data_IF_650065509304
#
_entry.id   IF_650065509304
#
_cell.length_a   1.000
_cell.length_b   1.000
_cell.length_c   1.000
_cell.angle_alpha   90.00
_cell.angle_beta   90.00
_cell.angle_gamma   90.00
#
_symmetry.space_group_name_H-M   'P 1'
#
loop_
_entity.id
_entity.type
_entity.pdbx_description
1 polymer ?
#
# COMPACT_ATOMS: atom_id res chain seq x y z
N UNK A 1 -17.24 4.82 22.65
CA UNK A 1 -16.05 5.42 23.33
C UNK A 1 -15.45 5.44 21.58
N UNK A 2 -15.87 6.81 20.88
CA UNK A 2 -15.09 6.97 19.46
C UNK A 2 -13.73 7.09 19.44
N UNK A 3 -13.13 6.40 18.55
CA UNK A 3 -11.15 6.36 18.15
C UNK A 3 -11.15 7.60 17.70
N UNK A 4 -10.61 8.72 18.42
CA UNK A 4 -10.44 9.96 17.49
C UNK A 4 -8.82 9.93 16.82
N UNK A 5 -8.81 9.38 15.26
CA UNK A 5 -7.64 9.58 14.66
C UNK A 5 -6.53 10.59 15.49
N UNK A 6 -5.11 10.00 15.83
CA UNK A 6 -4.28 10.96 16.00
C UNK A 6 -4.04 11.75 14.70
N UNK A 7 -3.23 12.83 14.96
CA UNK A 7 -2.69 13.69 13.59
C UNK A 7 -1.93 12.83 12.99
N UNK A 8 -1.36 11.15 12.54
CA UNK A 8 -0.03 10.68 12.33
C UNK A 8 -0.86 9.16 12.02
N UNK A 9 -1.90 9.23 12.01
CA UNK A 9 -2.08 7.40 11.91
C UNK A 9 -2.90 7.50 10.37
N UNK A 10 -2.96 7.80 9.12
CA UNK A 10 -3.55 7.08 8.01
C UNK A 10 -3.87 5.89 7.77
N UNK A 11 -5.28 6.02 7.55
CA UNK A 11 -6.20 4.52 6.73
C UNK A 11 -5.25 4.35 5.26
N UNK A 12 -4.91 3.48 4.88
CA UNK A 12 -5.19 2.58 3.67
C UNK A 12 -6.34 3.47 3.09
N UNK A 13 -6.17 4.74 1.99
CA UNK A 13 -7.56 5.29 1.24
C UNK A 13 -8.36 3.70 0.65
N UNK A 14 -9.75 3.71 0.80
CA UNK A 14 -9.99 2.29 -0.36
C UNK A 14 -10.09 2.63 -1.62
N UNK A 15 -9.78 1.70 -2.05
CA UNK A 15 -9.60 2.21 -3.73
C UNK A 15 -11.07 2.68 -4.21
N UNK A 16 -10.99 4.12 -4.29
CA UNK A 16 -12.32 4.70 -5.18
C UNK A 16 -12.49 6.28 -4.35
N UNK A 17 -12.08 6.99 -3.29
CA UNK A 17 -12.49 8.14 -3.07
C UNK A 17 -11.50 9.33 -4.23
N UNK A 18 -10.51 8.81 -4.58
CA UNK A 18 -10.05 10.08 -5.55
C UNK A 18 -11.22 10.72 -6.54
N UNK A 19 -11.25 11.61 -7.03
CA UNK A 19 -11.23 11.95 -8.84
C UNK A 19 -10.78 11.55 -9.50
N UNK A 20 -10.98 10.59 -10.80
CA UNK A 20 -10.25 10.43 -11.50
C UNK A 20 -9.35 10.89 -11.93
N UNK A 21 -9.63 12.50 -12.42
CA UNK A 21 -9.17 13.51 -12.71
C UNK A 21 -7.58 13.95 -11.95
N UNK A 22 -7.92 13.48 -10.52
CA UNK A 22 -6.74 14.12 -9.74
C UNK A 22 -5.67 12.42 -9.25
N UNK A 23 -6.44 11.20 -9.49
CA UNK A 23 -5.67 10.10 -9.14
C UNK A 23 -6.17 9.21 -10.39
N UNK A 24 -4.80 9.22 -11.37
CA UNK A 24 -4.75 8.32 -12.91
C UNK A 24 -4.86 6.52 -11.44
N UNK A 25 -4.61 6.32 -10.80
CA UNK A 25 -4.52 5.26 -10.17
C UNK A 25 -5.94 4.55 -9.09
N UNK A 26 -6.57 5.46 -9.39
CA UNK A 26 -7.66 5.41 -8.56
C UNK A 26 -8.46 3.86 -8.15
N UNK A 27 -8.28 3.19 -7.64
CA UNK A 27 -9.23 1.90 -7.59
C UNK A 27 -7.85 1.13 -7.98
N UNK A 28 -6.80 0.91 -8.12
CA UNK A 28 -5.74 0.06 -8.29
C UNK A 28 -4.34 0.12 -7.36
N UNK A 29 -4.88 -1.56 -7.16
CA UNK A 29 -3.57 -2.06 -6.30
C UNK A 29 -1.97 -1.80 -6.99
N UNK A 30 -1.59 -0.34 -6.94
CA UNK A 30 -0.52 0.06 -7.61
C UNK A 30 0.51 -1.02 -6.91
N UNK A 31 0.76 -1.50 -5.58
CA UNK A 31 1.67 -2.19 -5.13
C UNK A 31 1.56 -3.66 -5.69
N UNK A 32 0.50 -4.48 -5.93
CA UNK A 32 0.51 -5.73 -6.66
C UNK A 32 1.44 -5.85 -8.01
N UNK A 33 0.79 -4.15 -8.46
CA UNK A 33 1.59 -3.95 -10.70
C UNK A 33 3.15 -4.05 -10.14
N UNK A 34 3.44 -3.18 -8.86
CA UNK A 34 5.17 -2.96 -8.78
C UNK A 34 5.51 -4.65 -8.42
N UNK A 35 4.94 -4.93 -7.75
CA UNK A 35 5.65 -6.43 -7.34
C UNK A 35 5.37 -7.71 -8.90
N UNK A 36 4.48 -7.58 -9.41
CA UNK A 36 4.18 -8.10 -11.19
C UNK A 36 5.94 -7.63 -12.03
N UNK A 37 6.08 -6.53 -11.77
CA UNK A 37 7.02 -5.53 -12.69
C UNK A 37 8.28 -6.14 -12.16
N UNK A 38 8.62 -6.70 -10.17
CA UNK A 38 9.24 -6.93 -10.04
C UNK A 38 10.37 -8.34 -10.47
N UNK A 39 8.60 -9.23 -10.66
CA UNK A 39 8.90 -10.60 -10.85
C UNK A 39 9.31 -10.98 -12.78
N UNK A 40 8.83 -9.80 -13.38
CA UNK A 40 9.09 -10.13 -14.44
C UNK A 40 10.60 -9.50 -14.97
N UNK A 41 10.80 -8.73 -14.25
CA UNK A 41 12.18 -8.07 -14.68
C UNK A 41 13.36 -9.07 -14.68
N UNK A 42 14.14 -8.48 -15.17
CA UNK A 42 15.34 -9.04 -15.09
C UNK A 42 15.90 -8.68 -13.35
N UNK A 43 16.99 -9.69 -12.88
CA UNK A 43 17.15 -9.75 -11.78
C UNK A 43 18.07 -8.83 -11.13
N UNK A 44 18.98 -7.98 -12.20
CA UNK A 44 19.52 -6.52 -11.91
C UNK A 44 18.43 -5.60 -11.68
N UNK A 45 17.93 -5.43 -12.56
CA UNK A 45 16.60 -4.20 -12.95
C UNK A 45 15.81 -4.05 -11.45
N UNK A 46 15.14 -5.92 -11.15
CA UNK A 46 14.39 -5.98 -10.58
C UNK A 46 14.65 -5.58 -8.91
N UNK A 47 16.26 -5.55 -8.74
CA UNK A 47 16.81 -5.21 -7.83
C UNK A 47 16.97 -3.97 -7.28
N UNK A 48 17.38 -3.19 -8.45
CA UNK A 48 17.50 -1.42 -8.94
C UNK A 48 15.66 -1.37 -8.08
N UNK A 49 14.68 -1.99 -8.53
CA UNK A 49 13.27 -1.48 -8.02
C UNK A 49 12.82 -1.87 -6.95
N UNK A 50 13.39 -3.19 -6.79
CA UNK A 50 13.51 -3.36 -5.41
C UNK A 50 13.71 -2.29 -3.83
N UNK A 51 14.92 -1.48 -4.42
CA UNK A 51 15.74 -0.67 -3.77
C UNK A 51 14.72 0.86 -3.56
N UNK A 52 14.56 0.93 -4.68
CA UNK A 52 13.59 2.29 -4.81
C UNK A 52 12.30 2.17 -3.95
N UNK A 53 11.83 0.96 -4.13
CA UNK A 53 10.37 0.73 -3.59
C UNK A 53 10.44 0.86 -2.12
N UNK A 54 11.44 0.03 -1.27
CA UNK A 54 11.85 -0.14 0.16
C UNK A 54 11.79 1.16 0.91
N UNK A 55 12.15 2.23 0.98
CA UNK A 55 11.96 3.63 1.50
C UNK A 55 10.32 4.15 1.52
N UNK A 56 9.62 3.40 0.65
CA UNK A 56 8.08 3.69 0.18
C UNK A 56 7.82 3.16 0.79
N UNK A 57 7.97 1.96 1.04
CA UNK A 57 7.05 0.48 1.81
C UNK A 57 7.22 0.74 3.35
N UNK A 58 8.59 1.42 3.36
CA UNK A 58 9.00 1.49 5.30
C UNK A 58 8.30 2.57 5.74
N UNK A 59 7.64 3.66 4.96
CA UNK A 59 6.96 4.65 5.10
C UNK A 59 5.40 4.39 5.21
N UNK A 60 5.01 4.14 4.26
CA UNK A 60 3.71 2.91 3.93
C UNK A 60 3.16 2.38 5.39
N UNK A 61 4.56 1.76 6.10
CA UNK A 61 4.27 0.76 7.23
C UNK A 61 4.18 1.76 8.05
N UNK A 62 5.35 2.56 8.72
CA UNK A 62 4.88 2.95 9.69
C UNK A 62 3.71 4.74 9.82
N UNK A 63 3.16 4.21 8.81
CA UNK A 63 1.96 5.46 8.85
C UNK A 63 0.60 4.94 8.57
N UNK A 64 -0.24 3.22 8.37
CA UNK A 64 -0.44 2.61 8.26
C UNK A 64 -0.61 1.48 9.59
N UNK A 65 -1.83 1.30 10.02
CA UNK A 65 -2.29 0.48 11.15
C UNK A 65 -2.41 -1.17 10.26
N UNK A 66 -1.79 -2.09 10.71
CA UNK A 66 -2.28 -3.46 10.19
C UNK A 66 -3.41 -4.08 10.48
N UNK A 67 -3.97 -4.54 9.95
CA UNK A 67 -5.70 -5.24 9.86
C UNK A 67 -5.61 -6.78 10.63
N UNK A 68 -5.65 -6.82 11.73
CA UNK A 68 -5.75 -7.58 12.53
C UNK A 68 -7.04 -8.94 11.98
N UNK A 69 -7.96 -8.94 10.97
CA UNK A 69 -8.80 -9.83 10.81
C UNK A 69 -7.91 -10.32 8.95
N UNK A 70 -7.27 -9.46 8.70
CA UNK A 70 -6.68 -9.67 7.12
C UNK A 70 -6.19 -11.38 7.38
N UNK A 71 -6.40 -11.86 6.22
CA UNK A 71 -5.87 -13.35 6.06
C UNK A 71 -3.66 -13.16 6.37
N UNK A 72 -3.32 -14.05 7.11
CA UNK A 72 -2.02 -13.87 7.29
C UNK A 72 -1.24 -14.36 5.80
N UNK A 73 -2.03 -15.03 4.48
CA UNK A 73 -1.60 -15.12 3.62
C UNK A 73 -1.45 -14.34 2.60
N UNK A 74 -2.03 -13.21 2.97
CA UNK A 74 -2.27 -12.17 1.62
C UNK A 74 -1.07 -11.20 2.06
N UNK A 75 -0.45 -10.45 0.85
CA UNK A 75 0.76 -10.01 0.94
C UNK A 75 0.33 -8.42 1.89
N UNK A 76 1.94 -8.34 2.42
CA UNK A 76 1.75 -7.75 3.83
C UNK A 76 1.05 -6.21 3.67
N UNK A 77 0.71 -5.08 2.22
CA UNK A 77 0.60 -3.85 2.10
C UNK A 77 -1.16 -4.23 2.18
N UNK A 78 -1.74 -5.54 1.42
CA UNK A 78 -3.75 -6.17 2.13
C UNK A 78 -3.79 -6.16 3.38
N UNK A 79 -2.84 -6.07 4.02
CA UNK A 79 -3.27 -6.29 5.36
C UNK A 79 -3.12 -5.26 6.23
N UNK A 80 -3.50 -4.02 5.33
CA UNK A 80 -3.67 -2.96 6.05
C UNK A 80 -5.19 -2.24 6.25
N UNK A 81 -5.39 -1.62 7.94
CA UNK A 81 -6.64 -0.56 8.04
C UNK A 81 -7.23 0.00 7.13
N UNK A 82 -8.51 0.24 5.92
CA UNK A 82 -8.87 0.88 4.85
C UNK A 82 -9.27 2.03 5.85
N UNK A 83 -10.08 2.80 5.44
CA UNK A 83 -10.84 3.75 6.15
C UNK A 83 -12.51 3.09 6.27
N UNK A 84 -13.43 3.17 6.72
CA UNK A 84 -14.69 2.96 7.19
C UNK A 84 -15.59 3.53 5.68
#
# INVERSE_FOLDING_TARGET
>A
MAYKPGPWVMYAAPEGDGCECCDPFTGADVRAFLEELCSSLSSSSARELRTLLKPLDERFLARTLNDPFASPRDPWWRRRLEAP
#
